data_IF_272917375068
#
_entry.id   IF_272917375068
#
_cell.length_a   1.000
_cell.length_b   1.000
_cell.length_c   1.000
_cell.angle_alpha   90.00
_cell.angle_beta   90.00
_cell.angle_gamma   90.00
#
_symmetry.space_group_name_H-M   'P 1'
#
loop_
_entity.id
_entity.type
_entity.pdbx_description
1 polymer ?
#
# COMPACT_ATOMS: atom_id res chain seq x y z
N UNK A 1 1.68 62.54 -21.92
CA UNK A 1 2.59 61.64 -21.79
C UNK A 1 1.90 60.33 -21.32
N UNK A 2 0.99 59.67 -21.32
CA UNK A 2 0.10 58.43 -20.09
C UNK A 2 0.47 56.99 -20.40
N UNK A 3 1.58 56.60 -19.77
CA UNK A 3 2.09 55.68 -19.32
C UNK A 3 1.36 54.44 -18.93
N UNK A 4 0.78 53.14 -19.85
CA UNK A 4 -0.19 52.35 -19.24
C UNK A 4 0.96 51.35 -19.09
N UNK A 5 0.19 50.60 -17.68
CA UNK A 5 1.19 49.79 -16.89
C UNK A 5 0.87 48.36 -17.64
N UNK A 6 1.61 47.95 -18.79
CA UNK A 6 1.23 45.95 -19.10
C UNK A 6 1.20 44.91 -18.22
N UNK A 7 0.08 44.55 -17.41
CA UNK A 7 0.41 43.94 -16.06
C UNK A 7 0.90 42.31 -17.29
N UNK A 8 2.23 41.90 -16.84
CA UNK A 8 2.34 40.21 -17.18
C UNK A 8 1.49 39.64 -16.09
N UNK A 9 -0.01 38.94 -16.59
CA UNK A 9 -0.27 37.82 -16.26
C UNK A 9 0.71 36.51 -16.16
N UNK A 10 1.25 36.41 -15.10
CA UNK A 10 2.22 34.97 -15.01
C UNK A 10 1.07 34.08 -14.80
N UNK A 11 0.58 33.11 -15.59
CA UNK A 11 -0.32 31.65 -15.53
C UNK A 11 0.35 30.61 -14.54
N UNK A 12 0.64 31.13 -13.19
CA UNK A 12 1.29 29.84 -12.42
C UNK A 12 0.28 28.25 -13.36
N UNK A 13 0.94 27.82 -14.13
CA UNK A 13 0.07 26.27 -14.52
C UNK A 13 0.26 25.40 -13.20
N UNK A 14 -1.05 25.30 -12.67
CA UNK A 14 -1.21 23.88 -11.57
C UNK A 14 -0.63 22.84 -12.29
N UNK A 15 0.80 22.85 -12.18
CA UNK A 15 1.25 20.99 -12.15
C UNK A 15 0.08 20.11 -11.02
N UNK A 16 -0.78 19.51 -11.38
CA UNK A 16 -1.39 18.79 -10.56
C UNK A 16 -0.83 17.30 -10.57
N UNK A 17 -0.23 16.90 -9.45
CA UNK A 17 0.96 16.02 -9.30
C UNK A 17 -0.03 15.01 -9.08
N UNK A 18 -0.21 14.31 -9.73
CA UNK A 18 -1.08 12.83 -9.94
C UNK A 18 -0.63 11.73 -8.15
N UNK A 19 -1.31 11.43 -7.39
CA UNK A 19 -0.77 10.69 -6.17
C UNK A 19 -1.26 9.58 -6.55
N UNK A 20 -1.81 9.37 -8.13
CA UNK A 20 -2.65 8.00 -7.88
C UNK A 20 -1.86 6.82 -8.42
N UNK A 21 -2.40 5.80 -8.30
CA UNK A 21 -1.47 4.90 -8.94
C UNK A 21 -2.47 3.67 -9.86
N UNK A 22 -2.24 2.74 -10.37
CA UNK A 22 -3.09 1.77 -11.30
C UNK A 22 -2.51 -0.14 -10.27
N UNK A 23 -3.34 -0.84 -10.44
CA UNK A 23 -3.02 -2.13 -10.64
C UNK A 23 -3.35 -2.55 -12.04
N UNK A 24 -1.77 -3.34 -12.39
CA UNK A 24 -2.13 -3.53 -13.68
C UNK A 24 -2.38 -5.12 -13.55
N UNK A 25 -1.73 -5.57 -12.80
CA UNK A 25 -1.63 -7.66 -12.18
C UNK A 25 -1.89 -7.74 -10.39
N UNK A 26 -3.03 -8.62 -10.27
CA UNK A 26 -4.06 -9.02 -10.92
C UNK A 26 -5.10 -7.67 -11.89
N UNK A 27 -6.25 -8.21 -12.33
CA UNK A 27 -6.92 -7.32 -12.72
C UNK A 27 -7.84 -6.17 -11.51
N UNK A 28 -7.24 -4.92 -11.25
CA UNK A 28 -8.07 -3.75 -10.58
C UNK A 28 -10.00 -4.38 -11.05
N UNK A 29 -10.62 -4.01 -9.94
CA UNK A 29 -11.95 -3.82 -9.47
C UNK A 29 -12.64 -2.98 -11.04
N UNK A 30 -12.32 -1.73 -10.97
CA UNK A 30 -12.05 -0.88 -11.95
C UNK A 30 -11.41 0.20 -12.16
N UNK A 31 -11.66 1.13 -13.01
CA UNK A 31 -10.62 2.30 -13.19
C UNK A 31 -11.33 3.75 -12.34
N UNK A 32 -10.33 3.54 -11.38
CA UNK A 32 -10.64 4.80 -10.32
C UNK A 32 -9.91 6.27 -10.51
N UNK A 33 -9.05 5.99 -12.04
CA UNK A 33 -8.14 6.87 -12.46
C UNK A 33 -9.34 7.95 -13.70
N UNK A 34 -10.53 7.27 -14.05
CA UNK A 34 -11.40 7.79 -15.36
C UNK A 34 -11.96 8.56 -14.33
N UNK A 35 -12.54 10.25 -14.84
CA UNK A 35 -13.02 10.85 -14.27
C UNK A 35 -14.55 10.30 -14.61
N UNK A 36 -15.10 10.17 -15.58
CA UNK A 36 -16.32 9.19 -15.83
C UNK A 36 -16.81 8.48 -14.66
N UNK A 37 -15.86 7.39 -13.94
CA UNK A 37 -16.69 6.57 -12.99
C UNK A 37 -16.02 7.17 -12.10
N UNK A 38 -17.61 7.40 -11.15
CA UNK A 38 -17.30 8.16 -10.07
C UNK A 38 -17.17 7.58 -8.74
N UNK A 39 -15.46 7.12 -8.55
CA UNK A 39 -14.44 6.01 -7.90
C UNK A 39 -13.59 7.26 -7.49
N UNK A 40 -12.98 6.88 -6.46
CA UNK A 40 -12.14 7.90 -5.86
C UNK A 40 -11.03 7.07 -5.26
N UNK A 41 -10.14 6.87 -5.50
CA UNK A 41 -9.04 5.90 -4.68
C UNK A 41 -8.36 6.83 -2.97
N UNK A 42 -9.36 7.68 -2.56
CA UNK A 42 -8.89 8.15 -1.28
C UNK A 42 -10.31 7.50 -0.86
N UNK A 43 -11.14 6.53 -1.14
CA UNK A 43 -12.02 5.79 -0.30
C UNK A 43 -11.49 4.42 -0.04
N UNK A 44 -11.50 4.08 1.32
CA UNK A 44 -11.56 3.05 1.67
C UNK A 44 -13.05 1.77 1.54
N UNK A 45 -12.19 1.07 1.30
CA UNK A 45 -11.05 0.08 1.56
C UNK A 45 -10.52 0.21 -0.32
N UNK A 46 -11.33 0.37 -1.23
CA UNK A 46 -10.90 -0.17 -2.38
C UNK A 46 -11.04 1.05 -3.53
N UNK A 47 -11.24 2.08 -2.89
CA UNK A 47 -11.52 3.47 -4.38
C UNK A 47 -13.23 3.70 -3.94
N UNK A 48 -13.32 3.41 -3.62
CA UNK A 48 -15.27 3.34 -3.89
C UNK A 48 -16.18 1.92 -4.49
N UNK A 49 -15.39 1.34 -5.24
CA UNK A 49 -15.30 0.08 -6.18
C UNK A 49 -16.45 -1.29 -5.05
N UNK A 50 -16.89 -1.00 -5.44
CA UNK A 50 -17.71 -2.77 -4.39
C UNK A 50 -17.48 -4.10 -5.13
N UNK A 51 -17.66 -4.75 -4.17
CA UNK A 51 -17.14 -6.43 -4.65
C UNK A 51 -17.78 -6.73 -5.94
N UNK A 52 -17.00 -7.67 -6.65
CA UNK A 52 -18.08 -7.90 -7.86
C UNK A 52 -17.84 -7.25 -9.38
N UNK A 53 -17.56 -5.82 -9.20
CA UNK A 53 -17.61 -4.96 -10.33
C UNK A 53 -16.49 -5.37 -11.18
N UNK A 54 -15.55 -6.15 -10.92
CA UNK A 54 -14.34 -6.73 -11.56
C UNK A 54 -14.62 -7.65 -12.13
N UNK A 55 -13.45 -8.61 -12.72
CA UNK A 55 -13.60 -9.81 -12.88
C UNK A 55 -12.60 -10.49 -12.45
N UNK A 56 -12.55 -11.63 -11.35
CA UNK A 56 -11.74 -12.43 -10.63
C UNK A 56 -9.94 -12.95 -11.48
N UNK A 57 -9.33 -12.09 -10.93
CA UNK A 57 -8.07 -12.76 -11.72
C UNK A 57 -7.59 -14.18 -11.06
N UNK A 58 -7.34 -15.33 -11.33
CA UNK A 58 -6.70 -16.91 -10.82
C UNK A 58 -5.49 -16.38 -10.76
N UNK A 59 -4.97 -17.17 -9.57
CA UNK A 59 -3.91 -16.34 -8.69
C UNK A 59 -3.35 -18.04 -8.02
N UNK A 60 -2.34 -17.88 -8.27
CA UNK A 60 -1.57 -19.65 -7.92
C UNK A 60 -1.13 -19.27 -6.30
N UNK A 61 -1.57 -20.67 -6.02
CA UNK A 61 -1.64 -20.83 -4.54
C UNK A 61 -0.18 -20.75 -4.09
N UNK A 62 1.03 -21.12 -4.85
CA UNK A 62 2.62 -21.18 -4.55
C UNK A 62 2.84 -19.70 -4.32
N UNK A 63 1.99 -18.87 -4.69
CA UNK A 63 2.36 -17.56 -4.90
C UNK A 63 2.00 -16.83 -6.31
N UNK A 64 1.60 -15.43 -6.07
CA UNK A 64 1.26 -14.64 -7.47
C UNK A 64 2.45 -13.65 -7.09
N UNK A 65 1.76 -12.20 -7.96
CA UNK A 65 2.62 -10.98 -8.26
C UNK A 65 1.14 -10.32 -8.24
N UNK A 66 2.43 -8.64 -8.15
CA UNK A 66 1.16 -7.62 -8.09
C UNK A 66 2.11 -6.98 -8.67
N UNK A 67 1.35 -6.54 -10.01
CA UNK A 67 2.25 -5.62 -10.70
C UNK A 67 1.45 -3.90 -10.81
N UNK A 68 2.11 -2.96 -10.38
CA UNK A 68 1.66 -1.54 -10.38
C UNK A 68 2.54 -0.83 -11.39
N UNK A 69 1.38 0.71 -12.05
CA UNK A 69 2.10 1.89 -12.40
C UNK A 69 2.06 2.73 -11.12
N UNK A 70 2.68 3.33 -10.77
CA UNK A 70 3.28 4.13 -9.79
C UNK A 70 3.41 5.58 -10.59
N UNK A 71 2.38 6.57 -10.12
CA UNK A 71 2.83 7.95 -10.40
C UNK A 71 3.13 8.81 -9.54
N UNK A 72 3.92 8.42 -7.98
CA UNK A 72 4.60 9.41 -7.08
C UNK A 72 6.39 8.83 -7.74
N UNK A 73 7.10 9.89 -7.41
CA UNK A 73 8.44 9.86 -7.23
C UNK A 73 8.98 9.22 -6.03
N UNK A 74 7.71 8.84 -5.14
CA UNK A 74 8.23 7.72 -3.74
C UNK A 74 6.83 7.41 -3.37
N UNK A 75 6.24 6.59 -2.88
CA UNK A 75 5.41 5.99 -1.96
C UNK A 75 5.58 5.10 -0.82
N UNK A 76 5.12 5.26 0.18
CA UNK A 76 5.09 4.12 1.08
C UNK A 76 3.64 2.73 0.72
N UNK A 77 4.10 1.82 0.38
CA UNK A 77 3.11 0.56 -0.05
C UNK A 77 3.17 -0.49 0.91
N UNK A 78 1.70 -0.55 0.70
CA UNK A 78 1.55 -2.23 1.58
C UNK A 78 0.00 -2.95 0.69
N UNK A 79 0.68 -3.97 0.86
CA UNK A 79 -0.71 -5.25 0.35
C UNK A 79 -0.77 -5.84 0.74
N UNK A 80 -2.27 -5.65 1.28
CA UNK A 80 -2.82 -6.46 2.25
C UNK A 80 -3.97 -7.76 1.25
N UNK A 81 -4.34 -8.82 2.04
CA UNK A 81 -5.71 -9.59 1.35
C UNK A 81 -6.36 -9.78 2.85
N UNK A 82 -7.68 -9.87 1.87
CA UNK A 82 -8.56 -10.56 3.00
C UNK A 82 -9.59 -11.95 2.19
N UNK A 83 -9.73 -12.36 2.77
CA UNK A 83 -10.76 -13.76 2.11
C UNK A 83 -11.86 -13.51 1.76
N UNK A 84 -12.37 -14.61 0.79
CA UNK A 84 -14.11 -14.63 0.76
C UNK A 84 -14.43 -13.80 -0.28
N UNK A 85 -15.52 -13.93 -1.00
CA UNK A 85 -16.35 -13.13 -2.11
C UNK A 85 -16.47 -11.93 -1.76
N UNK A 86 -17.46 -11.36 -0.56
CA UNK A 86 -17.08 -9.49 -0.35
C UNK A 86 -16.64 -9.21 0.57
N UNK A 87 -15.04 -8.61 0.65
CA UNK A 87 -14.45 -8.55 1.12
C UNK A 87 -14.48 -7.21 1.46
N UNK A 88 -14.64 -7.18 3.12
CA UNK A 88 -15.02 -6.04 4.13
C UNK A 88 -13.75 -5.39 4.93
N UNK A 89 -12.63 -6.69 5.21
CA UNK A 89 -11.64 -6.88 5.87
C UNK A 89 -10.48 -7.36 5.26
N UNK A 90 -9.44 -5.98 5.36
CA UNK A 90 -8.11 -6.96 4.54
C UNK A 90 -7.06 -6.95 6.09
N UNK A 91 -6.99 -8.10 6.77
CA UNK A 91 -6.28 -8.28 8.17
C UNK A 91 -5.23 -8.86 7.94
N UNK A 92 -4.93 -9.22 6.78
CA UNK A 92 -3.61 -10.16 6.52
C UNK A 92 -2.85 -9.10 5.53
N UNK A 93 -1.40 -9.05 5.61
CA UNK A 93 -0.85 -8.49 4.85
C UNK A 93 0.23 -9.49 3.84
N UNK A 94 0.59 -9.28 2.76
CA UNK A 94 1.15 -10.35 1.61
C UNK A 94 2.88 -9.60 1.76
N UNK A 95 2.58 -8.72 2.29
CA UNK A 95 4.08 -8.63 2.69
C UNK A 95 4.56 -8.54 3.81
N UNK A 96 5.84 -8.56 4.37
CA UNK A 96 5.98 -8.30 5.59
C UNK A 96 6.08 -7.30 6.23
N UNK A 97 6.87 -6.20 5.28
CA UNK A 97 7.34 -5.02 6.23
C UNK A 97 6.45 -3.74 5.19
N UNK A 98 6.65 -2.68 6.09
CA UNK A 98 6.04 -1.40 5.27
C UNK A 98 7.17 -1.09 4.58
N UNK A 99 6.80 -0.90 2.96
CA UNK A 99 7.72 -0.80 1.81
C UNK A 99 7.87 0.58 1.25
N UNK A 100 9.06 1.38 1.18
CA UNK A 100 8.97 2.69 0.54
C UNK A 100 10.04 2.62 -0.66
N UNK A 101 8.90 2.95 -1.72
CA UNK A 101 9.29 2.63 -3.11
C UNK A 101 9.15 3.61 -3.85
N UNK A 102 10.55 4.10 -4.40
CA UNK A 102 11.15 5.51 -5.14
C UNK A 102 11.40 5.41 -6.68
N UNK A 103 10.60 6.36 -7.45
CA UNK A 103 10.43 5.72 -8.77
C UNK A 103 9.45 5.85 -9.28
N UNK A 104 9.00 6.39 -10.17
CA UNK A 104 7.72 6.53 -11.27
C UNK A 104 7.81 4.92 -12.42
N UNK A 105 6.85 4.93 -12.33
CA UNK A 105 6.11 3.57 -13.75
C UNK A 105 6.32 2.37 -13.41
N UNK A 106 6.55 1.42 -13.68
CA UNK A 106 6.25 0.15 -13.95
C UNK A 106 7.17 -0.62 -12.25
N UNK A 107 6.28 -1.40 -11.57
CA UNK A 107 6.53 -1.92 -10.53
C UNK A 107 5.96 -2.96 -10.18
N UNK A 108 6.71 -4.53 -10.00
CA UNK A 108 6.52 -5.23 -9.50
C UNK A 108 6.77 -6.34 -8.41
N UNK A 109 6.03 -6.78 -7.47
CA UNK A 109 6.44 -7.97 -6.68
C UNK A 109 5.83 -9.39 -6.99
N UNK A 110 6.33 -10.56 -6.99
CA UNK A 110 6.41 -11.80 -7.52
C UNK A 110 6.77 -12.69 -6.27
N UNK A 111 6.00 -14.02 -6.22
CA UNK A 111 6.42 -15.06 -5.59
C UNK A 111 5.41 -14.59 -4.43
N UNK A 112 4.82 -13.81 -4.13
CA UNK A 112 3.70 -13.42 -2.87
C UNK A 112 2.82 -14.60 -2.36
N UNK A 113 3.33 -15.20 -1.34
CA UNK A 113 2.41 -16.29 -0.39
C UNK A 113 1.46 -15.67 0.54
N UNK A 114 0.63 -16.08 0.34
CA UNK A 114 -0.27 -16.03 1.73
C UNK A 114 0.45 -16.54 2.73
N UNK A 115 0.05 -15.82 3.75
CA UNK A 115 0.69 -17.15 5.41
C UNK A 115 -0.11 -18.27 5.95
N UNK A 116 -0.47 -18.44 5.04
CA UNK A 116 -1.87 -19.80 5.60
C UNK A 116 -2.16 -21.04 4.47
N UNK A 117 -2.69 -21.92 5.20
CA UNK A 117 -3.22 -22.41 4.38
C UNK A 117 -4.22 -22.19 3.40
N UNK A 118 -4.16 -21.95 1.77
CA UNK A 118 -5.33 -22.09 1.12
C UNK A 118 -5.58 -23.15 0.25
N UNK A 119 -7.28 -23.42 0.37
CA UNK A 119 -7.97 -24.26 -0.56
C UNK A 119 -7.79 -23.97 -1.62
N UNK A 120 -7.82 -24.60 -2.95
CA UNK A 120 -7.86 -24.23 -4.52
C UNK A 120 -9.36 -23.98 -4.75
N UNK A 121 -9.77 -22.93 -5.00
CA UNK A 121 -11.17 -22.33 -5.71
C UNK A 121 -11.33 -21.24 -4.64
N UNK A 122 -10.83 -21.19 -3.29
CA UNK A 122 -11.03 -19.65 -2.00
C UNK A 122 -10.53 -18.70 -3.19
N UNK A 123 -11.69 -18.03 -3.01
CA UNK A 123 -11.88 -16.20 -3.28
C UNK A 123 -11.37 -15.37 -2.00
N UNK A 124 -10.61 -14.54 -2.57
CA UNK A 124 -10.00 -13.06 -1.89
C UNK A 124 -10.28 -12.18 -2.62
N UNK A 125 -10.08 -10.78 -2.27
CA UNK A 125 -9.42 -9.74 -2.53
C UNK A 125 -8.27 -9.34 -2.35
N UNK A 126 -6.84 -9.00 -3.02
CA UNK A 126 -5.79 -8.10 -2.49
C UNK A 126 -6.31 -6.13 -2.67
N UNK A 127 -5.80 -5.89 -1.45
CA UNK A 127 -5.90 -4.49 -1.22
C UNK A 127 -4.74 -3.84 -1.57
N UNK A 128 -4.45 -2.72 -1.93
CA UNK A 128 -3.47 -2.22 -2.36
C UNK A 128 -3.28 -0.80 -1.76
N UNK A 129 -2.68 -0.17 -1.09
CA UNK A 129 -2.35 0.94 -0.01
C UNK A 129 -1.29 1.55 -0.47
N UNK A 130 -1.18 2.97 -1.23
CA UNK A 130 -0.09 4.00 -1.62
C UNK A 130 -0.05 4.87 -0.64
N UNK A 131 1.01 4.98 -0.01
CA UNK A 131 1.23 7.23 0.76
C UNK A 131 2.49 7.64 0.70
N UNK A 132 1.59 8.61 -0.43
CA UNK A 132 3.31 9.03 -0.84
C UNK A 132 3.29 10.79 -0.94
N UNK A 133 3.89 11.49 -0.73
CA UNK A 133 4.29 12.61 -0.82
C UNK A 133 4.51 13.54 -2.25
N UNK A 134 3.87 14.71 -2.96
CA UNK A 134 4.13 15.27 -3.64
C UNK A 134 4.92 16.19 -2.91
N UNK A 135 5.52 17.49 -3.61
CA UNK A 135 6.58 18.41 -2.75
C UNK A 135 6.00 18.97 -1.69
N UNK A 136 4.84 18.70 -1.55
CA UNK A 136 4.36 18.99 -0.25
C UNK A 136 4.42 18.40 1.44
N UNK A 137 4.57 17.41 1.01
CA UNK A 137 5.04 15.94 2.29
C UNK A 137 4.00 15.47 3.39
N UNK A 138 2.78 15.61 2.67
CA UNK A 138 1.27 15.36 3.30
C UNK A 138 0.97 14.23 2.59
N UNK A 139 1.23 12.96 2.43
CA UNK A 139 0.64 11.54 1.77
C UNK A 139 -0.65 11.27 2.47
N UNK A 140 -1.86 11.50 2.05
CA UNK A 140 -3.07 10.54 2.33
C UNK A 140 -2.56 9.29 1.61
N UNK A 141 -3.43 8.02 2.61
CA UNK A 141 -3.66 6.85 1.81
C UNK A 141 -4.04 7.05 0.72
N UNK A 142 -4.09 6.54 -0.40
CA UNK A 142 -4.72 5.99 -1.59
C UNK A 142 -4.93 4.21 -1.58
N UNK A 143 -6.31 3.92 -2.05
CA UNK A 143 -6.34 2.61 -1.88
C UNK A 143 -7.00 1.93 -3.44
N UNK A 144 -6.48 0.53 -3.91
CA UNK A 144 -7.66 0.16 -4.83
C UNK A 144 -7.44 -1.31 -4.85
N UNK A 145 -8.56 -1.92 -5.45
CA UNK A 145 -8.62 -3.44 -5.15
C UNK A 145 -8.59 -4.30 -6.44
N UNK A 146 -7.91 -5.51 -6.16
CA UNK A 146 -8.32 -6.32 -7.34
C UNK A 146 -8.82 -8.07 -6.72
N UNK A 147 -9.49 -8.49 -7.35
CA UNK A 147 -10.21 -9.80 -6.97
C UNK A 147 -9.58 -11.00 -7.74
N UNK A 148 -9.47 -11.39 -6.61
CA UNK A 148 -8.88 -13.12 -7.50
C UNK A 148 -9.62 -14.39 -6.81
N UNK A 149 -9.20 -15.62 -7.43
CA UNK A 149 -9.73 -16.94 -7.09
C UNK A 149 -8.24 -17.46 -6.81
N UNK A 150 -8.22 -18.20 -5.85
CA UNK A 150 -6.77 -19.19 -5.64
C UNK A 150 -6.57 -20.37 -6.62
N UNK A 151 -5.93 -20.86 -7.48
CA UNK A 151 -5.78 -21.67 -8.42
C UNK A 151 -4.46 -22.72 -8.12
N UNK A 152 -4.41 -23.99 -7.88
CA UNK A 152 -3.13 -24.73 -7.91
C UNK A 152 -2.56 -24.73 -9.41
N UNK A 153 -3.08 -24.47 -10.39
CA UNK A 153 -2.96 -24.59 -11.99
C UNK A 153 -2.03 -23.58 -12.44
N UNK A 154 -2.97 -22.01 -11.61
CA UNK A 154 -2.93 -21.06 -11.83
C UNK A 154 -1.27 -20.61 -12.25
N UNK A 155 -0.74 -19.71 -12.89
CA UNK A 155 0.62 -19.32 -13.36
C UNK A 155 0.57 -17.62 -13.65
N UNK A 156 1.46 -16.91 -13.51
CA UNK A 156 1.58 -15.49 -13.52
C UNK A 156 1.78 -15.69 -14.97
N UNK A 157 0.95 -14.48 -15.55
CA UNK A 157 1.07 -14.75 -17.23
C UNK A 157 2.79 -13.76 -17.48
N UNK A 158 3.42 -14.39 -18.80
CA UNK A 158 4.35 -14.46 -18.87
C UNK A 158 4.51 -12.48 -18.91
N UNK A 159 5.40 -11.55 -18.67
CA UNK A 159 5.87 -10.39 -19.15
C UNK A 159 4.71 -9.57 -18.49
N UNK A 160 3.94 -9.97 -17.35
CA UNK A 160 3.32 -8.95 -16.22
C UNK A 160 4.35 -8.46 -15.37
N UNK A 161 5.10 -9.33 -14.70
CA UNK A 161 5.91 -8.45 -13.90
C UNK A 161 6.92 -7.84 -14.30
N UNK A 162 6.79 -6.62 -14.43
CA UNK A 162 8.19 -5.68 -14.88
C UNK A 162 8.80 -4.91 -13.49
N UNK A 163 10.00 -3.92 -13.48
CA UNK A 163 10.08 -2.90 -12.99
C UNK A 163 11.21 -2.19 -14.12
N UNK A 164 10.62 -0.93 -13.59
CA UNK A 164 11.28 0.18 -14.75
C UNK A 164 12.59 0.35 -14.05
N UNK A 165 13.71 1.04 -14.69
CA UNK A 165 15.13 0.85 -14.39
C UNK A 165 15.40 1.70 -13.02
N UNK A 166 14.42 3.42 -13.14
CA UNK A 166 14.39 4.00 -12.32
C UNK A 166 13.91 3.48 -10.64
N UNK A 167 12.88 2.27 -10.86
CA UNK A 167 12.64 2.30 -9.10
C UNK A 167 13.75 1.32 -8.35
N UNK A 168 13.32 1.99 -6.91
CA UNK A 168 13.88 1.22 -6.20
C UNK A 168 13.12 0.98 -4.56
N UNK A 169 13.02 0.11 -4.16
CA UNK A 169 12.54 -0.76 -2.92
C UNK A 169 13.91 -0.92 -1.49
N UNK A 170 12.88 -0.10 -0.85
CA UNK A 170 13.00 -0.24 0.44
C UNK A 170 12.23 -0.61 1.85
N UNK A 171 12.79 -1.93 2.35
CA UNK A 171 11.99 -2.17 3.44
C UNK A 171 12.20 -1.03 4.72
N UNK A 172 11.26 -1.07 5.32
CA UNK A 172 11.55 -0.16 6.63
C UNK A 172 10.67 -1.06 8.22
N UNK A 173 12.01 -1.85 7.90
CA UNK A 173 11.41 -2.96 9.39
C UNK A 173 12.57 -2.68 10.23
N UNK A 174 12.91 -3.81 11.61
CA UNK A 174 13.75 -3.88 12.05
C UNK A 174 15.34 -3.79 12.02
N UNK A 175 15.38 -3.45 10.11
CA UNK A 175 17.42 -3.88 10.21
C UNK A 175 16.91 -3.51 8.66
N UNK A 176 16.99 -1.97 8.27
CA UNK A 176 17.55 -1.68 6.91
C UNK A 176 17.99 -2.08 5.95
N UNK A 177 16.84 -2.74 5.14
CA UNK A 177 17.94 -3.60 3.60
C UNK A 177 18.01 -2.51 2.48
N UNK A 178 18.27 -1.91 2.27
CA UNK A 178 18.39 -1.57 0.75
C UNK A 178 18.14 -2.65 -0.13
N UNK A 179 17.53 -2.67 -0.90
CA UNK A 179 17.41 -4.13 -2.25
C UNK A 179 17.47 -3.08 -3.41
N UNK A 180 18.32 -2.53 -4.08
CA UNK A 180 18.07 -1.84 -5.52
C UNK A 180 17.88 -3.06 -6.63
N UNK A 181 16.59 -2.37 -6.76
CA UNK A 181 15.80 -3.45 -8.09
C UNK A 181 16.86 -2.66 -9.21
N UNK A 182 17.64 -3.50 -9.91
CA UNK A 182 18.41 -3.25 -10.96
C UNK A 182 17.27 -3.30 -12.19
N UNK A 183 16.69 -2.46 -13.10
CA UNK A 183 15.87 -2.81 -14.29
C UNK A 183 16.60 -3.53 -15.17
N UNK A 184 16.73 -4.93 -15.52
CA UNK A 184 16.64 -5.87 -16.46
C UNK A 184 16.41 -6.92 -16.09
N UNK A 185 14.99 -7.56 -16.19
CA UNK A 185 15.05 -9.01 -15.71
C UNK A 185 15.14 -9.80 -14.49
N UNK A 186 15.82 -9.28 -13.74
CA UNK A 186 15.93 -9.35 -12.17
C UNK A 186 15.09 -10.02 -11.77
N UNK A 187 14.80 -11.29 -11.51
CA UNK A 187 13.93 -11.98 -10.98
C UNK A 187 14.10 -11.49 -9.29
N UNK A 188 13.53 -10.84 -8.46
CA UNK A 188 13.42 -9.89 -7.12
C UNK A 188 12.87 -11.36 -6.10
N UNK A 189 13.48 -11.92 -5.87
CA UNK A 189 12.74 -13.19 -5.09
C UNK A 189 12.76 -12.61 -3.31
N UNK A 190 11.64 -12.06 -2.84
CA UNK A 190 11.50 -11.46 -1.64
C UNK A 190 11.35 -13.19 -0.51
N UNK A 191 12.51 -13.76 -0.58
CA UNK A 191 12.84 -15.10 0.20
C UNK A 191 13.37 -14.40 1.64
N UNK A 192 12.50 -13.80 2.65
CA UNK A 192 13.08 -13.32 3.99
C UNK A 192 11.75 -14.44 5.13
N UNK A 193 13.44 -15.70 5.30
CA UNK A 193 13.23 -16.06 6.40
C UNK A 193 13.15 -15.56 7.49
N UNK A 194 12.22 -15.10 8.38
CA UNK A 194 12.54 -14.18 9.63
C UNK A 194 12.33 -15.41 10.62
N UNK A 195 13.15 -15.90 11.02
CA UNK A 195 12.98 -16.98 11.73
C UNK A 195 13.29 -15.57 13.44
N UNK A 196 11.99 -15.31 13.70
CA UNK A 196 11.71 -14.23 14.99
C UNK A 196 12.37 -15.13 16.11
N UNK A 197 13.42 -15.13 16.71
CA UNK A 197 14.19 -15.73 18.44
C UNK A 197 13.11 -14.71 19.01
N UNK A 198 11.83 -14.87 19.42
CA UNK A 198 11.37 -14.08 21.05
C UNK A 198 12.52 -14.72 22.05
N UNK A 199 13.27 -14.09 22.44
CA UNK A 199 14.02 -13.67 23.66
C UNK A 199 12.89 -13.49 24.54
N UNK A 200 12.63 -14.48 25.35
CA UNK A 200 11.39 -13.65 26.53
C UNK A 200 12.29 -13.42 27.66
N UNK A 201 13.08 -12.13 27.88
CA UNK A 201 13.27 -11.42 29.26
C UNK A 201 12.15 -10.90 30.16
N UNK A 202 12.29 -12.04 30.93
CA UNK A 202 11.24 -11.97 32.16
C UNK A 202 11.86 -10.75 32.73
N UNK A 203 11.40 -9.34 32.79
CA UNK A 203 12.24 -7.97 33.67
C UNK A 203 11.34 -6.76 33.07
N UNK A 204 10.06 -6.72 33.64
CA UNK A 204 9.39 -5.55 32.96
C UNK A 204 7.94 -5.56 33.12
N UNK A 205 7.41 -6.35 34.06
CA UNK A 205 6.28 -6.59 34.61
C UNK A 205 5.32 -5.09 35.84
N UNK A 206 6.72 -4.58 36.28
CA UNK A 206 6.61 -3.52 37.27
C UNK A 206 6.24 -1.86 36.65
N UNK A 207 6.90 -1.75 35.40
CA UNK A 207 7.18 -0.18 35.16
C UNK A 207 5.38 0.37 34.76
N UNK A 208 4.61 -0.65 34.53
CA UNK A 208 3.21 0.17 33.49
C UNK A 208 1.98 0.55 34.62
N UNK A 209 2.77 -0.04 35.58
CA UNK A 209 1.31 0.40 36.73
C UNK A 209 1.59 1.87 37.45
N UNK A 210 2.90 2.08 37.13
CA UNK A 210 3.36 3.93 37.73
C UNK A 210 2.31 4.31 36.70
N UNK A 211 2.90 4.54 35.04
CA UNK A 211 2.71 5.62 34.12
C UNK A 211 1.06 5.80 34.43
N UNK A 212 0.05 4.59 34.46
CA UNK A 212 -0.97 5.04 34.30
C UNK A 212 -1.41 5.81 35.96
N UNK A 213 -1.15 5.19 36.75
CA UNK A 213 -1.55 6.17 38.05
C UNK A 213 -1.61 7.46 37.66
N UNK A 214 0.01 8.02 37.13
CA UNK A 214 0.17 9.64 37.07
C UNK A 214 -0.64 10.25 35.62
N UNK A 215 -1.27 9.52 35.27
CA UNK A 215 -1.68 10.34 34.05
C UNK A 215 -3.41 10.05 34.45
N UNK A 216 -3.83 9.21 35.16
CA UNK A 216 -5.29 9.68 35.80
C UNK A 216 -5.16 10.56 37.14
N UNK A 217 -4.29 10.93 38.17
CA UNK A 217 -4.31 11.73 38.75
C UNK A 217 -3.91 13.40 38.19
N UNK A 218 -3.20 13.47 37.09
CA UNK A 218 -2.96 14.83 36.34
C UNK A 218 -4.51 15.20 35.64
N UNK A 219 -5.11 14.30 35.44
CA UNK A 219 -6.96 14.26 34.59
C UNK A 219 -7.32 14.74 35.70
N UNK A 220 -7.70 14.53 37.07
CA UNK A 220 -7.93 14.81 37.85
C UNK A 220 -7.70 16.12 38.60
N UNK A 221 -6.27 16.70 38.49
CA UNK A 221 -6.51 18.10 38.83
C UNK A 221 -6.94 18.95 37.69
N UNK A 222 -6.55 18.85 36.69
CA UNK A 222 -7.44 19.64 35.82
C UNK A 222 -8.76 19.78 35.41
N UNK A 223 -9.47 18.69 35.92
CA UNK A 223 -10.67 18.69 35.99
C UNK A 223 -11.39 19.95 37.21
N UNK A 224 -10.60 20.07 38.42
CA UNK A 224 -10.76 20.74 39.29
C UNK A 224 -10.49 21.96 39.19
N UNK A 225 -9.86 22.56 38.11
CA UNK A 225 -8.92 23.74 37.89
C UNK A 225 -10.42 24.43 36.93
N UNK A 226 -10.76 23.39 35.92
CA UNK A 226 -11.75 24.25 34.93
C UNK A 226 -13.10 24.52 35.71
N UNK A 227 -13.63 23.71 37.08
CA UNK A 227 -14.76 24.09 37.25
C UNK A 227 -15.80 23.23 36.39
N UNK A 228 -15.89 22.32 35.69
CA UNK A 228 -16.92 21.50 35.25
C UNK A 228 -17.20 19.80 36.59
#
# INVERSE_FOLDING_TARGET
MMFTPTGLLVLAGAHQVSAHFKIDYPAWRSDTLSEVMNYSQWYYPCGGVLDGVGNRTEWPISGGAVALTLHHPWTYLFINIGLGNAVTNFNMSLVPELMNVSGRGDFCLHDMVVPMDIIDGTNASIQVVTSGGGDGGEGSALYNCADITFRAAAKIPDGVCKNSSTMSLTMLGDGWSTTPISGSNATTTVTSVVTVTVKATAAGALAEGIAFAIVIALACVFATILGF
#
